data_IF_745640182906
#
_entry.id   IF_745640182906
#
_cell.length_a   1.000
_cell.length_b   1.000
_cell.length_c   1.000
_cell.angle_alpha   90.00
_cell.angle_beta   90.00
_cell.angle_gamma   90.00
#
_symmetry.space_group_name_H-M   'P 1'
#
loop_
_entity.id
_entity.type
_entity.pdbx_description
1 polymer ?
#
# COMPACT_ATOMS: atom_id res chain seq x y z
N UNK A 1 -11.61 -9.79 -6.62
CA UNK A 1 -11.41 -9.02 -7.59
C UNK A 1 -10.06 -8.12 -7.91
N UNK A 2 -9.37 -8.20 -8.84
CA UNK A 2 -7.71 -7.85 -9.34
C UNK A 2 -8.07 -6.70 -10.66
N UNK A 3 -7.03 -5.15 -9.94
CA UNK A 3 -7.13 -4.19 -10.85
C UNK A 3 -5.57 -4.02 -10.97
N UNK A 4 -5.20 -4.76 -12.57
CA UNK A 4 -3.70 -4.69 -12.71
C UNK A 4 -3.52 -3.23 -12.83
N UNK A 5 -2.32 -3.45 -12.00
CA UNK A 5 -1.30 -1.98 -11.95
C UNK A 5 -0.81 -1.44 -13.31
N UNK A 6 -0.67 -0.52 -13.83
CA UNK A 6 -0.18 0.16 -15.13
C UNK A 6 -0.02 -0.51 -16.34
N UNK A 7 -1.77 -0.67 -16.37
CA UNK A 7 -2.22 -1.10 -18.06
C UNK A 7 -3.58 -0.40 -18.48
N UNK A 8 -3.71 0.68 -17.87
CA UNK A 8 -4.63 1.70 -18.48
C UNK A 8 -6.77 0.46 -17.92
N UNK A 9 -6.46 0.03 -17.23
CA UNK A 9 -7.91 -0.54 -17.16
C UNK A 9 -9.17 1.04 -16.96
N UNK A 10 -10.14 0.07 -17.57
CA UNK A 10 -11.14 1.13 -17.67
C UNK A 10 -11.96 1.24 -16.21
N UNK A 11 -12.22 0.85 -15.25
CA UNK A 11 -12.02 1.10 -14.11
C UNK A 11 -10.81 0.05 -12.99
N UNK A 12 -11.02 0.92 -12.25
CA UNK A 12 -9.38 1.05 -11.15
C UNK A 12 -8.18 0.85 -11.32
N UNK A 13 -8.20 1.67 -12.78
CA UNK A 13 -6.61 2.81 -12.83
C UNK A 13 -5.96 3.48 -12.13
N UNK A 14 -6.96 3.94 -11.03
CA UNK A 14 -6.72 5.23 -9.95
C UNK A 14 -7.14 4.95 -8.96
N UNK A 15 -6.33 5.35 -7.77
CA UNK A 15 -6.94 5.09 -6.28
C UNK A 15 -8.40 4.89 -6.05
N UNK A 16 -9.00 5.80 -6.91
CA UNK A 16 -10.71 6.14 -6.30
C UNK A 16 -11.72 5.65 -6.86
N UNK A 17 -11.36 4.94 -8.01
CA UNK A 17 -12.54 4.45 -8.99
C UNK A 17 -12.68 2.69 -9.58
N UNK A 18 -12.31 2.35 -8.28
CA UNK A 18 -12.45 0.83 -8.39
C UNK A 18 -13.55 0.24 -7.15
N UNK A 19 -13.19 1.07 -5.99
CA UNK A 19 -13.78 0.96 -4.73
C UNK A 19 -15.47 0.39 -4.70
N UNK A 20 -16.21 1.62 -5.43
CA UNK A 20 -17.50 0.91 -5.70
C UNK A 20 -17.90 -0.27 -6.46
N UNK A 21 -16.96 -0.44 -7.44
CA UNK A 21 -16.81 -1.68 -7.89
C UNK A 21 -16.94 -2.83 -7.09
N UNK A 22 -15.71 -2.81 -6.04
CA UNK A 22 -15.63 -4.31 -5.20
C UNK A 22 -16.77 -3.91 -4.39
N UNK A 23 -17.16 -3.01 -3.82
CA UNK A 23 -18.99 -2.86 -2.95
C UNK A 23 -19.70 -3.86 -3.59
N UNK A 24 -20.12 -3.37 -5.10
CA UNK A 24 -21.33 -4.23 -5.61
C UNK A 24 -21.17 -5.05 -5.61
N UNK A 25 -19.58 -6.05 -6.04
CA UNK A 25 -19.17 -7.52 -6.01
C UNK A 25 -19.40 -8.02 -4.34
N UNK A 26 -19.00 -7.02 -3.62
CA UNK A 26 -19.03 -7.70 -2.06
C UNK A 26 -20.79 -8.01 -1.26
N UNK A 27 -21.27 -7.74 -2.20
CA UNK A 27 -22.93 -7.51 -1.94
C UNK A 27 -23.37 -8.75 -2.09
N UNK A 28 -22.69 -9.52 -3.60
CA UNK A 28 -23.89 -10.92 -4.18
C UNK A 28 -22.93 -11.70 -3.78
N UNK A 29 -21.75 -11.95 -2.66
CA UNK A 29 -20.90 -13.21 -3.07
C UNK A 29 -20.53 -13.02 -1.68
N UNK A 30 -20.25 -14.56 -0.94
CA UNK A 30 -19.89 -14.57 0.72
C UNK A 30 -18.30 -14.15 0.98
N UNK A 31 -17.73 -13.97 0.37
CA UNK A 31 -16.49 -13.86 0.51
C UNK A 31 -15.84 -13.25 -0.70
N UNK A 32 -15.16 -11.83 -0.78
CA UNK A 32 -14.78 -11.29 -2.06
C UNK A 32 -13.13 -11.06 -1.63
N UNK A 33 -11.95 -12.08 -2.38
CA UNK A 33 -10.43 -12.02 -2.58
C UNK A 33 -9.77 -10.70 -3.48
N UNK A 34 -9.49 -9.79 -2.81
CA UNK A 34 -9.09 -8.18 -3.47
C UNK A 34 -7.33 -8.17 -3.33
N UNK A 35 -7.23 -6.86 -3.68
CA UNK A 35 -5.62 -6.85 -3.72
C UNK A 35 -5.63 -5.12 -3.43
N UNK A 36 -4.94 -4.22 -3.03
CA UNK A 36 -4.69 -3.52 -2.85
C UNK A 36 -5.16 -1.91 -3.58
N UNK A 37 -4.58 -2.05 -5.14
CA UNK A 37 -4.91 -1.49 -6.53
C UNK A 37 -6.52 -1.18 -6.27
N UNK A 38 -7.96 -1.93 -5.81
CA UNK A 38 -8.55 -2.47 -5.61
C UNK A 38 -9.69 -1.16 -4.50
N UNK A 39 -8.88 -1.00 -3.88
CA UNK A 39 -9.50 -0.68 -2.19
C UNK A 39 -8.55 0.70 -2.10
N UNK A 40 -7.46 1.21 -2.91
CA UNK A 40 -6.67 1.91 -2.51
C UNK A 40 -7.36 3.43 -3.24
N UNK A 41 -8.47 3.54 -2.16
CA UNK A 41 -9.23 5.02 -2.56
C UNK A 41 -8.52 6.10 -1.20
N UNK A 42 -6.85 5.61 -0.91
CA UNK A 42 -6.73 6.41 -0.11
C UNK A 42 -7.14 6.89 1.52
N UNK A 43 -7.97 7.69 2.10
CA UNK A 43 -8.26 8.03 3.03
C UNK A 43 -9.68 7.16 2.84
N UNK A 44 -10.16 7.75 1.78
CA UNK A 44 -12.00 7.16 1.49
C UNK A 44 -11.99 5.85 1.70
N UNK A 45 -12.16 5.22 3.05
CA UNK A 45 -12.38 3.82 3.76
C UNK A 45 -13.77 3.38 3.28
N UNK A 46 -13.82 2.62 3.11
CA UNK A 46 -15.31 1.79 3.17
C UNK A 46 -15.15 0.83 3.81
N UNK A 47 -16.02 -0.04 5.13
CA UNK A 47 -15.63 -1.41 6.08
C UNK A 47 -16.26 -2.37 4.44
N UNK A 48 -16.04 -3.20 4.38
CA UNK A 48 -16.68 -4.40 4.13
C UNK A 48 -15.90 -5.54 4.64
N UNK A 49 -16.83 -6.22 5.53
CA UNK A 49 -16.38 -7.63 6.29
C UNK A 49 -16.44 -8.63 5.62
N UNK A 50 -16.62 -8.72 4.68
CA UNK A 50 -16.48 -10.19 3.86
C UNK A 50 -15.36 -9.58 2.74
N UNK A 51 -14.77 -9.06 2.35
CA UNK A 51 -13.70 -8.71 1.48
C UNK A 51 -12.10 -9.05 1.95
N UNK A 52 -11.26 -10.33 1.56
CA UNK A 52 -10.07 -10.29 1.97
C UNK A 52 -9.05 -9.51 1.67
N UNK A 53 -8.04 -8.80 1.91
CA UNK A 53 -7.42 -7.95 0.89
C UNK A 53 -6.26 -9.16 1.23
N UNK A 54 -5.16 -9.27 -0.06
CA UNK A 54 -4.29 -10.28 -0.72
C UNK A 54 -3.40 -9.22 -1.03
N UNK A 55 -2.13 -9.63 -1.23
CA UNK A 55 -1.17 -8.93 -1.85
C UNK A 55 -0.71 -9.68 -2.90
N UNK A 56 -0.47 -8.94 -3.79
CA UNK A 56 -0.32 -9.60 -5.35
C UNK A 56 0.66 -10.52 -5.51
N UNK A 57 1.87 -11.21 -4.70
CA UNK A 57 2.13 -11.92 -4.71
C UNK A 57 1.64 -13.36 -3.39
N UNK A 58 1.60 -12.97 -2.80
CA UNK A 58 0.31 -13.58 -1.76
C UNK A 58 -0.89 -14.06 -2.57
N UNK A 59 -1.30 -13.36 -3.72
CA UNK A 59 -2.57 -13.90 -4.12
C UNK A 59 -1.88 -14.94 -5.85
N UNK A 60 -0.69 -15.00 -5.88
CA UNK A 60 -0.31 -15.80 -7.11
C UNK A 60 0.05 -17.05 -5.92
N UNK A 61 0.71 -17.02 -4.81
CA UNK A 61 0.93 -18.70 -4.03
C UNK A 61 -0.54 -18.38 -3.24
N UNK A 62 -1.52 -18.34 -3.22
CA UNK A 62 -2.94 -18.58 -3.47
C UNK A 62 -3.42 -19.33 -4.06
N UNK A 63 -3.29 -19.11 -5.53
CA UNK A 63 -3.46 -19.16 -6.49
C UNK A 63 -3.02 -20.55 -7.28
N UNK A 64 -1.53 -20.17 -6.98
CA UNK A 64 -0.68 -21.86 -7.58
C UNK A 64 -1.03 -22.86 -6.33
N UNK A 65 -1.74 -23.26 -5.21
CA UNK A 65 -2.52 -23.56 -4.40
C UNK A 65 -1.38 -24.12 -2.87
N UNK A 66 -0.29 -23.05 -3.30
CA UNK A 66 0.70 -22.96 -2.24
C UNK A 66 0.86 -22.35 -1.03
N UNK A 67 -0.22 -21.55 -0.49
CA UNK A 67 -0.81 -21.10 0.34
C UNK A 67 -1.92 -21.33 0.69
N UNK A 68 -2.60 -21.02 1.70
CA UNK A 68 -3.61 -20.51 1.91
C UNK A 68 -3.94 -19.20 2.88
N UNK A 69 -5.19 -18.97 3.14
CA UNK A 69 -5.54 -17.43 3.11
C UNK A 69 -6.88 -17.90 4.42
N UNK A 70 -6.24 -17.21 5.69
CA UNK A 70 -7.14 -17.56 6.64
C UNK A 70 -8.01 -15.71 7.10
N UNK A 71 -9.31 -15.91 7.38
CA UNK A 71 -9.72 -14.52 7.62
C UNK A 71 -9.80 -14.58 8.77
N UNK A 72 -9.00 -13.18 9.53
CA UNK A 72 -8.76 -12.47 10.91
C UNK A 72 -9.87 -11.55 11.60
N UNK A 73 -10.41 -11.51 12.32
CA UNK A 73 -10.76 -10.37 13.04
C UNK A 73 -9.96 -9.32 13.10
N UNK A 74 -8.94 -9.35 13.47
CA UNK A 74 -7.35 -8.39 13.53
C UNK A 74 -6.11 -9.09 13.04
N UNK A 75 -5.59 -7.66 12.89
CA UNK A 75 -3.88 -8.32 12.99
C UNK A 75 -3.02 -7.32 13.76
N UNK A 76 -1.95 -7.79 14.20
CA UNK A 76 -1.22 -7.18 14.74
C UNK A 76 -0.07 -6.38 13.94
N UNK A 77 -0.41 -4.86 14.27
CA UNK A 77 0.37 -4.85 12.54
C UNK A 77 2.02 -3.81 13.63
N UNK A 78 2.69 -4.06 12.73
CA UNK A 78 3.89 -3.24 12.92
C UNK A 78 4.48 -2.36 11.83
N UNK A 79 5.15 -0.92 12.27
CA UNK A 79 5.16 -0.02 11.18
C UNK A 79 6.68 0.39 11.37
N UNK A 80 7.17 0.20 9.91
CA UNK A 80 8.87 0.45 9.18
C UNK A 80 8.15 1.54 8.50
N UNK A 81 9.55 2.59 9.31
CA UNK A 81 9.53 4.16 8.35
C UNK A 81 11.01 4.07 7.82
N UNK A 82 11.02 4.46 6.90
CA UNK A 82 12.34 4.73 6.03
C UNK A 82 12.84 5.83 6.95
N UNK A 83 14.63 5.59 7.45
CA UNK A 83 15.24 6.59 8.04
C UNK A 83 15.65 8.01 6.62
N UNK A 84 15.28 7.84 5.74
CA UNK A 84 14.79 8.37 4.86
C UNK A 84 14.04 9.86 4.51
N UNK A 85 13.02 9.74 5.37
CA UNK A 85 12.14 10.49 5.77
C UNK A 85 12.22 11.56 6.66
N UNK A 86 12.06 12.59 6.27
CA UNK A 86 11.91 14.05 6.50
C UNK A 86 11.31 13.84 7.92
N UNK A 87 12.19 14.38 9.51
CA UNK A 87 11.42 14.55 10.68
C UNK A 87 10.11 14.77 10.74
N UNK A 88 9.47 15.72 10.23
CA UNK A 88 7.93 16.23 10.00
C UNK A 88 7.26 15.18 9.49
N UNK A 89 7.51 14.69 8.35
CA UNK A 89 7.02 13.78 7.57
C UNK A 89 6.61 12.97 8.33
N UNK A 90 7.85 12.01 8.90
CA UNK A 90 7.88 11.15 10.11
C UNK A 90 6.79 11.15 11.49
N UNK A 91 7.00 12.05 11.82
CA UNK A 91 6.02 12.83 13.05
C UNK A 91 4.62 12.80 12.80
N UNK A 92 4.30 12.84 11.50
CA UNK A 92 2.80 13.01 10.70
C UNK A 92 2.31 11.86 10.58
N UNK A 93 3.57 10.89 9.88
CA UNK A 93 2.98 9.34 9.67
C UNK A 93 2.50 8.65 11.13
N UNK A 94 3.90 9.14 12.25
CA UNK A 94 3.28 8.32 13.31
C UNK A 94 1.72 8.62 14.02
N UNK A 95 1.46 10.30 14.19
CA UNK A 95 0.63 11.13 14.25
C UNK A 95 -0.84 10.45 13.39
N UNK A 96 -0.97 9.75 12.21
CA UNK A 96 -1.85 9.19 11.32
C UNK A 96 -2.00 7.60 11.54
N UNK A 97 -0.68 6.82 12.82
CA UNK A 97 -0.69 5.74 13.16
C UNK A 97 -1.48 5.48 14.68
N UNK A 98 -1.27 7.12 15.59
CA UNK A 98 -1.98 7.21 16.45
C UNK A 98 -3.39 7.37 16.23
N UNK A 99 -4.01 8.31 14.95
CA UNK A 99 -5.25 8.20 14.73
C UNK A 99 -6.03 7.03 14.48
N UNK A 100 -5.22 6.04 13.73
CA UNK A 100 -6.07 5.04 12.79
C UNK A 100 -6.53 3.99 14.47
N UNK A 101 -5.04 3.88 15.36
CA UNK A 101 -5.04 3.26 16.84
C UNK A 101 -6.96 4.00 17.51
N UNK A 102 -6.68 5.37 17.39
CA UNK A 102 -8.03 5.73 18.68
C UNK A 102 -8.92 5.96 18.10
N UNK A 103 -9.05 6.22 16.59
CA UNK A 103 -9.87 6.23 15.10
C UNK A 103 -11.46 4.86 14.76
N UNK A 104 -10.05 4.26 14.41
CA UNK A 104 -10.32 2.97 14.01
C UNK A 104 -10.05 1.72 15.27
N UNK A 105 -9.77 1.63 15.90
CA UNK A 105 -9.30 0.55 16.69
C UNK A 105 -8.40 -0.61 16.50
N UNK A 106 -7.42 -0.15 15.35
CA UNK A 106 -6.15 -0.80 14.94
C UNK A 106 -5.54 -1.17 16.28
N UNK A 107 -5.15 -2.76 16.07
CA UNK A 107 -3.66 -2.71 16.89
C UNK A 107 -2.50 -2.43 16.30
N UNK A 108 -2.18 -1.13 16.34
CA UNK A 108 -0.51 -0.99 15.70
C UNK A 108 0.21 -0.68 17.18
N UNK A 109 1.29 -1.47 17.45
CA UNK A 109 1.85 -2.02 17.93
C UNK A 109 3.00 -1.32 18.62
N UNK A 110 4.31 -1.63 17.36
CA UNK A 110 5.45 -0.71 17.89
C UNK A 110 5.71 -0.58 16.14
N UNK A 111 7.13 0.57 16.26
CA UNK A 111 7.25 0.86 15.15
C UNK A 111 8.67 0.69 14.88
N UNK A 112 9.53 0.42 13.97
CA UNK A 112 10.95 0.72 13.57
C UNK A 112 11.04 1.67 12.14
N UNK A 113 12.17 1.56 12.59
CA UNK A 113 13.19 3.14 11.60
C UNK A 113 14.21 2.02 10.35
N UNK A 114 13.89 2.12 9.13
CA UNK A 114 15.26 1.21 8.57
C UNK A 114 16.82 1.95 9.35
N UNK A 115 17.68 1.43 9.50
CA UNK A 115 19.33 1.86 9.78
C UNK A 115 19.83 2.33 8.30
N UNK A 116 19.29 2.16 7.31
CA UNK A 116 19.39 3.47 6.15
C UNK A 116 18.34 3.53 5.27
N UNK A 117 18.35 4.74 4.47
CA UNK A 117 17.76 5.43 3.61
C UNK A 117 17.15 3.88 2.46
N UNK A 118 16.23 4.01 1.69
CA UNK A 118 16.01 3.05 1.30
C UNK A 118 16.43 3.25 -0.45
N UNK A 119 16.58 4.61 0.05
CA UNK A 119 16.88 5.59 -1.86
C UNK A 119 16.03 4.80 -2.97
N UNK A 120 14.47 5.07 -3.20
CA UNK A 120 13.48 4.54 -4.00
C UNK A 120 13.26 5.64 -5.43
N UNK A 121 14.32 4.72 -6.13
CA UNK A 121 14.04 5.31 -7.64
C UNK A 121 12.86 4.50 -8.40
N UNK A 122 12.55 5.50 -8.95
CA UNK A 122 11.44 4.75 -9.76
C UNK A 122 10.75 5.65 -11.42
N UNK A 123 10.62 4.61 -12.16
CA UNK A 123 10.57 4.85 -14.12
C UNK A 123 9.54 4.20 -14.60
N UNK A 124 9.16 4.72 -15.71
CA UNK A 124 8.45 3.76 -16.34
C UNK A 124 9.01 3.03 -17.39
N UNK A 125 8.52 1.86 -17.49
CA UNK A 125 8.97 1.12 -18.51
C UNK A 125 8.55 1.65 -20.02
N UNK A 126 9.87 1.78 -21.19
CA UNK A 126 9.31 2.38 -22.22
C UNK A 126 8.90 1.40 -23.07
N UNK A 127 9.27 -0.13 -23.20
CA UNK A 127 8.51 -0.95 -23.41
C UNK A 127 7.20 -1.28 -23.48
N UNK A 128 6.51 -1.49 -22.15
CA UNK A 128 5.78 -1.93 -21.63
C UNK A 128 4.50 -1.20 -20.92
N UNK A 129 4.90 0.39 -20.80
CA UNK A 129 3.72 1.36 -20.26
C UNK A 129 4.02 1.26 -18.87
N UNK A 130 4.43 0.56 -18.05
CA UNK A 130 4.27 0.11 -16.68
C UNK A 130 4.84 1.09 -15.66
N UNK A 131 4.85 1.03 -15.07
CA UNK A 131 5.47 1.71 -13.85
C UNK A 131 6.59 0.64 -12.93
N UNK A 132 7.22 1.14 -12.71
CA UNK A 132 8.36 0.26 -12.32
C UNK A 132 9.59 1.11 -11.46
N UNK A 133 10.47 0.20 -10.84
CA UNK A 133 11.63 0.71 -9.78
C UNK A 133 12.27 -0.33 -9.12
N UNK A 134 13.04 0.23 -7.95
CA UNK A 134 13.63 -0.07 -7.09
C UNK A 134 14.10 0.77 -6.00
N UNK A 135 14.38 -0.02 -4.60
CA UNK A 135 14.95 0.92 -3.84
C UNK A 135 16.60 -0.34 -3.98
N UNK A 136 17.22 1.10 -3.11
CA UNK A 136 18.65 0.69 -3.03
C UNK A 136 19.38 -0.31 -1.82
N UNK A 137 18.46 0.13 -0.88
CA UNK A 137 19.20 -0.60 0.34
C UNK A 137 17.71 -1.53 0.84
N UNK A 138 17.88 -2.89 -0.12
CA UNK A 138 16.60 -3.72 0.29
C UNK A 138 16.86 -4.52 1.25
N UNK A 139 17.86 -4.77 2.05
CA UNK A 139 18.00 -5.24 3.33
C UNK A 139 18.15 -4.83 4.63
N UNK A 140 17.87 -3.29 4.33
CA UNK A 140 18.26 -2.11 5.43
C UNK A 140 16.55 -2.71 5.92
N UNK A 141 15.54 -2.57 4.49
CA UNK A 141 14.20 -3.14 4.86
C UNK A 141 13.88 -4.01 5.61
N UNK A 142 14.34 -5.66 4.88
CA UNK A 142 14.16 -6.79 5.29
C UNK A 142 14.37 -6.61 7.19
N UNK A 143 15.87 -6.27 7.62
CA UNK A 143 16.12 -6.21 8.92
C UNK A 143 15.23 -5.44 9.78
N UNK A 144 14.49 -4.41 9.49
CA UNK A 144 13.50 -3.90 10.03
C UNK A 144 12.67 -4.31 10.47
N UNK A 145 12.32 -5.06 9.64
CA UNK A 145 10.51 -5.87 9.22
C UNK A 145 11.25 -6.93 10.53
N UNK A 146 12.41 -7.53 10.30
CA UNK A 146 12.86 -8.78 10.81
C UNK A 146 12.83 -8.76 12.68
N UNK A 147 13.28 -6.98 12.64
CA UNK A 147 13.33 -6.87 14.40
C UNK A 147 12.10 -6.77 14.85
N UNK A 148 11.13 -6.01 13.75
CA UNK A 148 9.39 -6.21 14.19
C UNK A 148 8.88 -7.19 14.63
N UNK A 149 9.20 -8.64 13.64
CA UNK A 149 8.30 -9.88 13.41
C UNK A 149 9.21 -10.91 14.84
N UNK A 150 10.41 -10.64 15.25
CA UNK A 150 11.18 -11.34 16.59
C UNK A 150 10.27 -10.55 17.02
N UNK A 151 10.48 -9.36 17.69
CA UNK A 151 10.53 -8.58 19.09
C UNK A 151 8.97 -8.54 19.32
N UNK A 152 8.20 -8.16 18.50
CA UNK A 152 6.89 -7.81 18.92
C UNK A 152 5.76 -9.16 17.95
N UNK A 153 6.00 -10.28 17.53
CA UNK A 153 5.52 -10.88 16.57
C UNK A 153 4.08 -10.59 15.91
N UNK A 154 4.18 -9.86 14.91
CA UNK A 154 3.34 -8.87 14.85
C UNK A 154 3.27 -9.77 13.11
N UNK A 155 1.64 -9.82 13.08
CA UNK A 155 0.90 -10.22 12.21
C UNK A 155 1.03 -9.96 10.66
N UNK A 156 1.09 -8.78 10.72
CA UNK A 156 1.30 -7.69 9.37
C UNK A 156 2.24 -6.80 9.50
N UNK A 157 2.29 -5.90 8.30
CA UNK A 157 3.57 -4.47 8.13
C UNK A 157 2.82 -3.77 7.83
N UNK A 158 3.26 -2.56 7.89
CA UNK A 158 3.03 -1.35 7.03
C UNK A 158 4.68 -0.79 6.90
N UNK A 159 4.54 -0.57 5.37
CA UNK A 159 6.13 -0.08 5.46
C UNK A 159 5.71 1.58 4.93
N UNK A 160 6.28 2.80 5.10
CA UNK A 160 6.19 3.88 4.57
C UNK A 160 8.09 3.98 4.23
N UNK A 161 7.90 4.34 2.73
CA UNK A 161 9.45 4.43 2.20
C UNK A 161 9.44 5.89 1.93
N UNK A 162 10.47 6.85 2.29
CA UNK A 162 10.40 8.20 1.35
C UNK A 162 10.78 8.13 0.17
N UNK A 163 9.59 8.25 -0.85
CA UNK A 163 9.97 8.41 -2.34
C UNK A 163 10.30 9.76 -2.89
N UNK A 164 11.22 10.10 -3.80
CA UNK A 164 11.27 11.01 -4.85
C UNK A 164 10.24 11.92 -5.13
N UNK A 165 10.54 13.24 -4.08
CA UNK A 165 9.11 14.13 -5.27
C UNK A 165 9.35 14.62 -6.34
N UNK A 166 8.41 14.15 -7.28
CA UNK A 166 7.77 14.76 -8.59
C UNK A 166 8.12 16.06 -8.45
N UNK A 167 8.21 16.78 -10.00
CA UNK A 167 7.84 17.85 -10.30
C UNK A 167 6.74 17.90 -10.56
N UNK A 168 5.64 19.05 -10.46
CA UNK A 168 4.16 18.75 -10.61
C UNK A 168 3.68 18.73 -11.66
N UNK A 169 4.70 18.95 -13.26
CA UNK A 169 4.36 18.48 -14.12
C UNK A 169 4.84 17.43 -14.84
N UNK A 170 5.18 16.52 -14.08
CA UNK A 170 5.62 15.43 -14.50
C UNK A 170 4.37 14.31 -14.02
N UNK A 171 3.60 14.63 -12.90
CA UNK A 171 2.03 14.22 -12.25
C UNK A 171 0.70 15.02 -13.15
N UNK A 172 1.22 15.85 -13.89
CA UNK A 172 -0.24 16.55 -14.44
C UNK A 172 -1.39 15.37 -15.53
N UNK A 173 -0.56 14.33 -15.97
CA UNK A 173 -1.57 13.40 -16.67
C UNK A 173 -2.25 12.60 -15.72
N UNK A 174 -1.42 12.10 -14.65
CA UNK A 174 -2.27 10.99 -14.14
C UNK A 174 -2.98 11.91 -12.67
N UNK A 175 -2.96 13.36 -12.22
CA UNK A 175 -3.64 14.16 -11.80
C UNK A 175 -4.97 14.38 -12.62
N UNK A 176 -4.91 14.10 -13.78
CA UNK A 176 -5.74 14.47 -14.81
C UNK A 176 -6.87 13.19 -14.96
N UNK A 177 -6.46 12.25 -14.56
CA UNK A 177 -7.04 10.59 -14.53
C UNK A 177 -6.84 10.09 -15.66
N UNK A 178 -5.49 10.29 -16.61
CA UNK A 178 -5.12 9.94 -17.77
C UNK A 178 -4.03 9.51 -18.13
N UNK A 179 -3.15 9.37 -17.25
CA UNK A 179 -1.90 9.22 -16.86
C UNK A 179 -1.55 8.16 -16.26
N UNK A 180 0.08 7.53 -16.03
CA UNK A 180 0.25 6.29 -15.22
C UNK A 180 0.65 6.98 -13.98
N UNK A 181 -0.13 5.84 -12.61
CA UNK A 181 0.47 6.12 -11.67
C UNK A 181 2.14 5.37 -11.41
N UNK A 182 3.34 6.75 -11.21
CA UNK A 182 4.74 6.36 -11.47
C UNK A 182 5.27 5.27 -10.06
N UNK A 183 4.24 5.55 -9.15
CA UNK A 183 4.25 4.91 -7.46
C UNK A 183 4.37 3.70 -7.18
N UNK A 184 3.40 3.40 -7.76
CA UNK A 184 2.64 1.64 -7.72
C UNK A 184 3.50 1.07 -7.72
N UNK A 185 4.38 0.72 -9.10
CA UNK A 185 5.36 -0.04 -9.58
C UNK A 185 6.56 -0.14 -8.13
N UNK A 186 7.26 0.55 -7.92
CA UNK A 186 7.91 0.58 -6.25
C UNK A 186 7.30 0.08 -5.56
N UNK A 187 5.95 0.49 -4.67
CA UNK A 187 5.57 0.05 -3.49
C UNK A 187 4.67 -0.99 -3.61
N UNK A 188 4.61 -2.05 -4.85
CA UNK A 188 4.20 -3.74 -5.37
C UNK A 188 5.98 -4.41 -4.87
N UNK A 189 7.19 -3.59 -5.28
CA UNK A 189 8.03 -4.05 -5.24
C UNK A 189 8.44 -3.95 -3.42
N UNK A 190 8.18 -2.92 -2.73
CA UNK A 190 8.26 -2.78 -1.41
C UNK A 190 7.77 -4.32 -0.39
N UNK A 191 5.99 -4.19 -0.80
CA UNK A 191 5.25 -5.26 -0.35
C UNK A 191 5.92 -6.97 -0.45
N UNK A 192 6.41 -6.94 -2.44
CA UNK A 192 6.22 -7.70 -2.76
C UNK A 192 7.78 -8.55 -1.58
N UNK A 193 8.61 -7.80 -1.74
CA UNK A 193 9.80 -8.19 -0.81
C UNK A 193 9.67 -8.35 0.20
N UNK A 194 9.08 -7.84 1.04
CA UNK A 194 8.16 -8.36 2.53
C UNK A 194 7.56 -9.65 2.58
N UNK A 195 6.48 -9.51 2.01
CA UNK A 195 5.45 -10.87 2.04
C UNK A 195 6.18 -12.14 1.36
N UNK A 196 7.16 -12.03 0.68
CA UNK A 196 7.98 -12.97 -0.11
C UNK A 196 8.85 -13.91 1.21
N UNK A 197 9.72 -12.84 1.82
CA UNK A 197 10.70 -13.27 2.43
C UNK A 197 9.88 -13.37 4.37
N UNK A 198 9.13 -13.02 4.49
CA UNK A 198 8.14 -13.24 6.00
C UNK A 198 6.82 -13.96 5.98
N UNK A 199 6.40 -14.13 4.88
CA UNK A 199 4.67 -14.57 4.78
C UNK A 199 3.91 -14.24 5.49
N UNK A 200 4.09 -12.69 6.08
CA UNK A 200 3.13 -11.92 6.52
C UNK A 200 2.42 -10.94 5.81
N UNK A 201 1.50 -10.47 5.57
CA UNK A 201 0.83 -9.14 4.58
C UNK A 201 1.54 -7.91 5.01
N UNK A 202 1.46 -7.54 4.08
CA UNK A 202 2.41 -5.89 3.84
C UNK A 202 1.41 -5.33 2.87
N UNK A 203 1.66 -4.26 3.89
CA UNK A 203 1.23 -2.78 3.44
C UNK A 203 2.36 -1.96 2.88
N UNK A 204 2.01 -1.01 1.57
CA UNK A 204 2.93 -0.15 1.43
C UNK A 204 2.48 1.17 1.49
N UNK A 205 3.58 2.16 1.29
CA UNK A 205 3.30 4.28 1.65
C UNK A 205 4.11 4.64 1.06
N UNK A 206 3.72 5.32 -0.12
CA UNK A 206 5.14 6.73 0.12
C UNK A 206 4.84 7.84 1.14
N UNK A 207 5.98 8.02 1.52
CA UNK A 207 6.06 9.59 1.86
C UNK A 207 6.85 10.15 1.34
N UNK A 208 5.63 11.55 0.84
CA UNK A 208 6.37 12.25 -0.28
C UNK A 208 5.88 13.80 0.39
N UNK A 209 6.51 15.06 -0.47
CA UNK A 209 6.30 16.18 0.17
C UNK A 209 4.75 16.71 -0.63
N UNK A 210 3.87 17.80 0.35
CA UNK A 210 2.45 17.89 -0.42
C UNK A 210 2.68 18.51 -1.63
N UNK A 211 1.63 18.37 -2.46
CA UNK A 211 1.93 18.66 -3.97
C UNK A 211 0.74 20.08 -3.88
N UNK A 212 1.40 20.96 -4.52
CA UNK A 212 0.36 22.48 -4.40
C UNK A 212 -1.17 22.12 -5.11
N UNK A 213 -2.15 22.69 -3.85
CA UNK A 213 -3.46 22.66 -4.72
C UNK A 213 -4.01 22.92 -5.78
N UNK A 214 -4.77 22.39 -6.69
CA UNK A 214 -5.36 22.28 -7.88
C UNK A 214 -6.89 22.50 -8.04
N UNK A 215 -7.09 23.02 -9.40
CA UNK A 215 -8.42 23.58 -9.54
C UNK A 215 -9.38 22.21 -10.34
N UNK A 216 -8.01 21.65 -11.48
CA UNK A 216 -8.42 21.06 -12.37
C UNK A 216 -8.19 19.29 -11.96
N UNK A 217 -7.97 19.03 -11.16
CA UNK A 217 -7.88 17.54 -10.23
C UNK A 217 -8.99 16.61 -10.63
N UNK A 218 -8.57 15.22 -11.31
CA UNK A 218 -9.75 14.45 -11.88
C UNK A 218 -10.62 14.07 -10.22
N UNK A 219 -11.84 13.85 -10.23
CA UNK A 219 -12.39 13.12 -9.29
C UNK A 219 -12.03 11.54 -8.85
N UNK A 220 -11.25 11.14 -10.41
CA UNK A 220 -10.72 9.95 -10.12
C UNK A 220 -9.32 9.49 -9.21
N UNK A 221 -8.46 10.64 -9.41
CA UNK A 221 -7.31 11.02 -8.86
C UNK A 221 -7.27 11.62 -7.17
N UNK A 222 -8.25 12.46 -6.93
CA UNK A 222 -9.06 13.36 -5.99
C UNK A 222 -8.66 12.92 -4.63
N UNK A 223 -8.60 11.56 -4.90
CA UNK A 223 -8.40 10.55 -3.43
C UNK A 223 -7.40 10.72 -2.44
N UNK A 224 -6.33 10.70 -3.90
CA UNK A 224 -4.84 10.67 -3.45
C UNK A 224 -4.33 11.79 -2.71
N UNK A 225 -4.99 12.70 -3.23
CA UNK A 225 -4.81 14.47 -3.51
C UNK A 225 -5.10 14.97 -1.95
N UNK A 226 -6.11 14.71 -1.15
CA UNK A 226 -6.68 14.81 0.44
C UNK A 226 -5.36 13.95 1.15
N UNK A 227 -4.40 13.09 0.83
CA UNK A 227 -3.60 12.56 1.59
C UNK A 227 -1.97 12.56 0.86
N UNK A 228 -1.32 13.50 0.96
CA UNK A 228 -0.02 13.80 1.32
C UNK A 228 0.78 12.45 1.71
N UNK A 229 -0.24 11.70 2.57
CA UNK A 229 0.91 10.45 3.77
C UNK A 229 -0.26 9.64 3.84
N UNK A 230 0.27 8.17 2.82
CA UNK A 230 -1.02 7.38 2.82
C UNK A 230 -0.29 6.74 4.20
N UNK A 231 -1.25 6.39 4.72
CA UNK A 231 -0.87 5.44 5.78
C UNK A 231 -1.87 4.33 5.64
N UNK A 232 -2.01 3.27 5.33
CA UNK A 232 -2.59 2.54 4.73
C UNK A 232 -3.98 1.96 5.70
N UNK A 233 -5.06 1.98 6.08
CA UNK A 233 -6.05 0.95 6.33
C UNK A 233 -6.67 -0.17 5.88
N UNK A 234 -5.31 -0.21 5.23
CA UNK A 234 -5.34 -1.52 4.72
C UNK A 234 -5.39 -3.02 5.25
N UNK A 235 -4.41 -2.47 6.19
CA UNK A 235 -3.95 -3.36 7.40
C UNK A 235 -4.97 -4.28 8.23
N UNK A 236 -6.12 -3.68 7.91
CA UNK A 236 -7.45 -3.90 8.85
C UNK A 236 -8.29 -5.08 8.41
N UNK A 237 -8.01 -5.38 6.73
CA UNK A 237 -8.26 -6.34 6.20
C UNK A 237 -7.82 -7.45 5.67
N UNK A 238 -6.80 -7.18 5.83
CA UNK A 238 -5.25 -8.73 5.41
C UNK A 238 -6.22 -10.20 6.07
N UNK A 239 -6.25 -11.16 5.13
CA UNK A 239 -6.28 -12.33 5.62
C UNK A 239 -4.88 -12.87 6.24
N UNK A 240 -4.45 -13.40 7.27
CA UNK A 240 -3.73 -13.80 7.49
C UNK A 240 -3.12 -15.11 6.47
N UNK A 241 -1.60 -15.33 5.95
CA UNK A 241 -1.37 -15.93 5.02
C UNK A 241 -0.83 -17.23 5.74
N UNK A 242 -1.13 -19.02 5.61
CA UNK A 242 -0.27 -19.86 6.05
C UNK A 242 -0.09 -20.68 5.01
N UNK A 243 1.26 -20.88 5.15
CA UNK A 243 1.62 -22.26 3.92
C UNK A 243 1.04 -23.47 4.80
N UNK A 244 0.99 -24.03 3.59
CA UNK A 244 0.64 -25.53 3.81
C UNK A 244 1.31 -26.94 3.90
#
# INVERSE_FOLDING_TARGET
MIVPTGVGASIGGFAGDALPVARVLSSVVDCLISHPNVLNAAMLYWPMPNVMYVEGYALDRFAQGLWALQPVHQNKVGLVLDAGIEEHLRVHHLQVADATRASLGLLVVEYAVTDTPLEVEKWVNPTTGQSTGRIKHPDSLLRAVENLVKRSQVDAVAVVGRFPDDEVDDLDDYRLGIGIDTLAGVEAIISHLVVKEFQIPCAHAPALSPLPLTSSLSPKSAAEEMLVEEMVLLLLLEAREISL
#
